data_IF_140433455755
#
_entry.id   IF_140433455755
#
_cell.length_a   1.000
_cell.length_b   1.000
_cell.length_c   1.000
_cell.angle_alpha   90.00
_cell.angle_beta   90.00
_cell.angle_gamma   90.00
#
_symmetry.space_group_name_H-M   'P 1'
#
loop_
_entity.id
_entity.type
_entity.pdbx_description
1 polymer ?
#
# COMPACT_ATOMS: atom_id res chain seq x y z
N UNK A 1 6.49 -5.35 28.15
CA UNK A 1 5.19 -4.45 28.04
C UNK A 1 5.63 -3.80 26.78
N UNK A 2 5.16 -3.83 25.77
CA UNK A 2 5.99 -2.58 24.39
C UNK A 2 4.44 -1.24 24.77
N UNK A 3 5.27 0.00 24.89
CA UNK A 3 4.43 1.06 25.24
C UNK A 3 3.84 1.89 23.62
N UNK A 4 3.22 2.10 23.31
CA UNK A 4 3.13 2.59 21.62
C UNK A 4 1.76 3.38 21.90
N UNK A 5 1.88 5.06 21.05
CA UNK A 5 0.78 5.81 20.42
C UNK A 5 0.21 5.07 18.92
N UNK A 6 -1.28 4.49 19.11
CA UNK A 6 -1.70 3.99 18.04
C UNK A 6 -1.76 4.50 17.04
N UNK A 7 -2.69 5.91 17.22
CA UNK A 7 -2.43 6.72 15.72
C UNK A 7 -1.59 6.94 15.29
N UNK A 8 -0.51 8.01 15.94
CA UNK A 8 1.00 8.25 15.20
C UNK A 8 1.50 6.97 14.86
N UNK A 9 1.29 5.53 15.24
CA UNK A 9 1.91 4.50 14.64
C UNK A 9 1.32 3.66 13.40
N UNK A 10 -0.02 4.33 13.01
CA UNK A 10 -0.65 4.03 11.78
C UNK A 10 -0.31 5.34 10.99
N UNK A 11 -0.26 6.80 10.70
CA UNK A 11 -0.10 7.90 10.71
C UNK A 11 0.84 7.57 9.12
N UNK A 12 1.90 7.14 9.31
CA UNK A 12 3.08 6.72 8.28
C UNK A 12 2.53 6.05 7.59
N UNK A 13 1.86 4.96 7.68
CA UNK A 13 1.29 3.73 7.09
C UNK A 13 -0.22 4.05 6.10
N UNK A 14 -0.98 5.10 6.85
CA UNK A 14 -2.28 5.81 5.77
C UNK A 14 -1.91 7.05 4.79
N UNK A 15 -0.41 7.80 5.05
CA UNK A 15 0.28 8.27 4.35
C UNK A 15 0.73 7.99 2.52
N UNK A 16 1.08 6.43 2.84
CA UNK A 16 1.78 5.83 1.58
C UNK A 16 0.73 4.92 1.08
N UNK A 17 -0.48 4.74 2.02
CA UNK A 17 -1.25 4.04 1.54
C UNK A 17 -2.13 5.29 0.30
N UNK A 18 -2.58 6.21 0.87
CA UNK A 18 -3.42 7.17 0.12
C UNK A 18 -2.28 7.58 -1.41
N UNK A 19 -0.93 7.85 -1.04
CA UNK A 19 -0.13 8.20 -2.44
C UNK A 19 -0.27 6.95 -2.80
N UNK A 20 -0.22 5.25 -2.90
CA UNK A 20 -0.58 4.45 -3.99
C UNK A 20 -2.13 4.64 -4.02
N UNK A 21 -3.08 5.39 -3.46
CA UNK A 21 -4.65 5.19 -4.21
C UNK A 21 -4.19 6.41 -5.31
N UNK A 22 -3.76 7.48 -4.85
CA UNK A 22 -3.26 8.93 -6.46
C UNK A 22 -3.13 8.36 -7.63
N UNK A 23 -1.42 7.35 -7.32
CA UNK A 23 -0.87 6.90 -8.67
C UNK A 23 -1.61 5.75 -9.08
N UNK A 24 -2.57 5.00 -8.49
CA UNK A 24 -3.59 4.25 -9.27
C UNK A 24 -4.38 4.72 -9.84
N UNK A 25 -5.13 6.07 -9.54
CA UNK A 25 -6.52 7.10 -10.24
C UNK A 25 -5.45 7.53 -10.94
N UNK A 26 -4.26 7.95 -10.89
CA UNK A 26 -3.46 8.89 -12.20
C UNK A 26 -3.39 8.25 -13.27
N UNK A 27 -3.27 6.51 -12.98
CA UNK A 27 -3.01 5.19 -13.89
C UNK A 27 -4.73 4.90 -14.49
N UNK A 28 -5.48 5.51 -14.29
CA UNK A 28 -6.74 5.00 -14.65
C UNK A 28 -7.35 3.63 -14.00
N UNK A 29 -6.30 3.40 -13.38
CA UNK A 29 -6.77 1.52 -12.43
C UNK A 29 -7.62 2.29 -11.10
N UNK A 30 -9.16 1.11 -11.61
CA UNK A 30 -10.15 0.88 -10.39
C UNK A 30 -9.95 -0.16 -9.75
N UNK A 31 -10.58 -0.30 -8.73
CA UNK A 31 -10.64 -1.44 -7.55
C UNK A 31 -9.81 -1.33 -6.97
N UNK A 32 -9.23 -2.43 -5.87
CA UNK A 32 -8.73 -2.08 -4.87
C UNK A 32 -6.87 -2.45 -5.61
N UNK A 33 -6.09 -1.98 -5.26
CA UNK A 33 -4.74 -1.89 -5.70
C UNK A 33 -3.86 -2.85 -4.63
N UNK A 34 -4.02 -4.61 -5.33
CA UNK A 34 -3.57 -5.17 -4.17
C UNK A 34 -2.18 -5.07 -3.51
N UNK A 35 -0.85 -4.98 -4.41
CA UNK A 35 0.06 -4.89 -3.82
C UNK A 35 -0.09 -3.78 -2.76
N UNK A 36 -0.30 -2.75 -2.65
CA UNK A 36 -0.50 -1.72 -1.49
C UNK A 36 -1.27 -2.15 -0.34
N UNK A 37 -2.64 -2.86 -0.67
CA UNK A 37 -3.34 -3.42 -0.05
C UNK A 37 -2.56 -4.07 1.17
N UNK A 38 -2.49 -5.21 0.41
CA UNK A 38 -1.79 -6.35 0.65
C UNK A 38 -0.56 -5.91 1.88
N UNK A 39 0.26 -4.72 1.32
CA UNK A 39 1.52 -4.20 2.42
C UNK A 39 0.39 -3.28 3.19
N UNK A 40 0.08 -2.41 3.26
CA UNK A 40 -0.55 -1.74 4.40
C UNK A 40 -1.56 -2.21 5.20
N UNK A 41 -2.61 -3.44 4.87
CA UNK A 41 -3.59 -3.27 5.48
C UNK A 41 -3.63 -4.86 6.29
N UNK A 42 -4.58 -5.18 7.41
CA UNK A 42 -4.12 -6.14 8.05
C UNK A 42 -5.25 -7.13 6.93
N UNK A 43 -5.90 -6.74 6.43
CA UNK A 43 -7.23 -7.30 6.28
C UNK A 43 -7.48 -7.37 4.60
N UNK A 44 -6.14 -7.58 3.37
CA UNK A 44 -6.10 -7.11 2.10
C UNK A 44 -7.32 -8.32 1.69
N UNK A 45 -7.44 -7.69 0.54
CA UNK A 45 -8.23 -8.55 -0.43
C UNK A 45 -7.75 -9.81 -0.63
N UNK A 46 -6.32 -9.89 -1.10
CA UNK A 46 -5.15 -10.93 -1.64
C UNK A 46 -4.36 -10.78 -0.26
N UNK A 47 -3.86 -12.01 0.50
CA UNK A 47 -2.90 -12.29 1.20
C UNK A 47 -1.45 -12.51 0.85
N UNK A 48 -0.63 -11.79 0.89
CA UNK A 48 0.73 -12.08 0.57
C UNK A 48 2.19 -12.16 2.13
N UNK A 49 2.85 -12.54 1.72
CA UNK A 49 3.89 -12.52 2.71
C UNK A 49 4.39 -10.99 2.85
N UNK A 50 4.64 -10.45 3.98
CA UNK A 50 4.69 -8.94 4.64
C UNK A 50 6.37 -8.84 3.08
N UNK A 51 7.19 -10.01 2.87
CA UNK A 51 7.92 -9.58 2.39
C UNK A 51 8.03 -9.21 0.46
N UNK A 52 6.80 -10.42 0.43
CA UNK A 52 6.36 -10.25 -1.08
C UNK A 52 5.31 -9.10 -1.33
N UNK A 53 4.97 -8.67 -0.31
CA UNK A 53 3.71 -7.07 -0.58
C UNK A 53 5.12 -6.06 -0.40
N UNK A 54 6.00 -5.90 -0.01
CA UNK A 54 7.04 -5.20 -0.10
C UNK A 54 7.36 -4.96 -1.49
N UNK A 55 7.95 -6.00 -2.21
CA UNK A 55 8.25 -6.33 -2.96
C UNK A 55 7.49 -5.70 -4.55
N UNK A 56 6.36 -6.04 -4.17
CA UNK A 56 5.01 -5.57 -5.04
C UNK A 56 4.78 -4.46 -5.07
N UNK A 57 4.79 -3.66 -3.79
CA UNK A 57 4.25 -1.79 -3.73
C UNK A 57 5.56 -1.28 -4.05
N UNK A 58 6.85 -1.77 -4.20
CA UNK A 58 7.66 -1.31 -4.89
C UNK A 58 8.10 -0.43 -6.02
N UNK A 59 7.65 -2.11 -6.95
CA UNK A 59 7.31 -2.29 -8.07
C UNK A 59 6.52 -1.51 -8.67
N UNK A 60 5.03 -1.30 -8.20
CA UNK A 60 4.35 -0.66 -8.36
C UNK A 60 4.63 0.65 -8.50
N UNK A 61 5.31 0.78 -7.55
CA UNK A 61 5.61 2.62 -7.33
C UNK A 61 6.56 3.46 -8.50
N UNK A 62 7.06 2.33 -8.60
CA UNK A 62 8.78 2.12 -9.84
C UNK A 62 8.02 2.38 -10.76
N UNK A 63 6.56 1.64 -10.89
CA UNK A 63 6.11 1.58 -12.84
C UNK A 63 5.95 3.54 -13.41
N UNK A 64 5.97 3.36 -14.47
CA UNK A 64 5.68 4.68 -15.44
C UNK A 64 4.32 3.84 -16.35
N UNK A 65 3.02 5.58 -16.10
CA UNK A 65 2.05 4.67 -16.74
C UNK A 65 2.68 4.16 -18.09
N UNK A 66 1.16 4.07 -18.55
CA UNK A 66 1.46 2.98 -19.95
C UNK A 66 0.84 4.71 -20.71
N UNK A 67 1.45 4.72 -21.64
CA UNK A 67 1.52 5.67 -22.48
C UNK A 67 0.30 5.40 -23.45
#
# INVERSE_FOLDING_TARGET
KLEVWDSPNSAGVIIDALRAAKIAKDRGMGGPVLSASSYFMKSPPEQYSDSAARDAVEEFIAMEPAR
#
